data_IF_199485077305
#
_entry.id   IF_199485077305
#
_cell.length_a   1.000
_cell.length_b   1.000
_cell.length_c   1.000
_cell.angle_alpha   90.00
_cell.angle_beta   90.00
_cell.angle_gamma   90.00
#
_symmetry.space_group_name_H-M   'P 1'
#
loop_
_entity.id
_entity.type
_entity.pdbx_description
1 polymer ?
#
# COMPACT_ATOMS: atom_id res chain seq x y z
N UNK A 1 -13.40 62.78 -3.75
CA UNK A 1 -14.12 61.09 -3.85
C UNK A 1 -14.06 60.36 -2.57
N UNK A 2 -12.70 60.52 -1.57
CA UNK A 2 -13.30 59.54 -0.77
C UNK A 2 -14.03 59.66 0.76
N UNK A 3 -14.74 61.00 0.57
CA UNK A 3 -15.43 61.29 1.96
C UNK A 3 -17.22 60.73 1.45
N UNK A 4 -17.43 60.82 0.38
CA UNK A 4 -18.54 60.44 -0.07
C UNK A 4 -18.80 59.35 -0.04
N UNK A 5 -18.04 57.96 -0.84
CA UNK A 5 -17.91 56.73 -0.73
C UNK A 5 -17.50 56.30 0.62
N UNK A 6 -16.89 57.07 1.55
CA UNK A 6 -17.25 56.48 3.36
C UNK A 6 -18.22 57.09 3.93
N UNK A 7 -19.34 57.85 3.61
CA UNK A 7 -20.81 57.99 4.10
C UNK A 7 -21.63 56.67 3.33
N UNK A 8 -21.22 56.70 2.24
CA UNK A 8 -21.78 55.24 1.63
C UNK A 8 -21.92 53.83 2.66
N UNK A 9 -20.65 53.69 2.50
CA UNK A 9 -20.21 52.07 3.26
C UNK A 9 -20.44 52.28 4.78
N UNK A 10 -20.99 53.63 5.47
CA UNK A 10 -21.36 53.74 6.47
C UNK A 10 -23.18 53.41 6.77
N UNK A 11 -23.58 54.15 5.39
CA UNK A 11 -25.15 54.17 5.91
C UNK A 11 -25.68 52.82 5.16
N UNK A 12 -24.47 51.91 4.21
CA UNK A 12 -24.93 50.67 3.76
C UNK A 12 -24.34 49.58 4.66
N UNK A 13 -23.77 49.57 6.26
CA UNK A 13 -22.91 48.99 6.85
C UNK A 13 -23.36 47.48 6.92
N UNK A 14 -24.61 47.15 7.04
CA UNK A 14 -25.17 46.20 7.45
C UNK A 14 -25.11 45.34 5.81
N UNK A 15 -25.63 45.50 4.84
CA UNK A 15 -25.71 45.12 3.72
C UNK A 15 -23.93 44.57 3.13
N UNK A 16 -22.91 45.44 3.34
CA UNK A 16 -21.78 45.28 3.29
C UNK A 16 -21.37 44.73 3.83
N UNK A 17 -22.07 44.53 4.98
CA UNK A 17 -21.66 43.47 6.19
C UNK A 17 -21.87 42.12 5.75
N UNK A 18 -23.47 41.97 4.81
CA UNK A 18 -23.53 40.57 5.14
C UNK A 18 -22.65 40.05 3.93
N UNK A 19 -22.01 40.92 3.05
CA UNK A 19 -21.40 39.96 1.38
C UNK A 19 -20.05 40.36 1.71
N UNK A 20 -19.56 41.29 2.43
CA UNK A 20 -18.30 40.66 3.07
C UNK A 20 -18.05 39.03 3.84
N UNK A 21 -18.93 38.94 4.49
CA UNK A 21 -19.36 37.45 5.21
C UNK A 21 -19.57 36.35 4.18
N UNK A 22 -20.11 37.08 3.45
CA UNK A 22 -20.84 35.83 2.40
C UNK A 22 -19.32 35.51 1.38
N UNK A 23 -18.43 36.56 0.96
CA UNK A 23 -17.17 36.57 0.23
C UNK A 23 -16.22 36.26 1.52
N UNK A 24 -16.01 36.13 2.60
CA UNK A 24 -15.36 35.28 3.19
C UNK A 24 -15.70 34.20 3.61
N UNK A 25 -16.69 33.65 3.46
CA UNK A 25 -17.23 32.11 3.84
C UNK A 25 -16.72 30.79 2.38
N UNK A 26 -16.79 31.80 1.53
CA UNK A 26 -16.58 31.48 -0.10
C UNK A 26 -15.25 31.16 -0.11
N UNK A 27 -14.78 32.44 0.46
CA UNK A 27 -13.10 32.27 0.30
C UNK A 27 -12.21 30.99 1.17
N UNK A 28 -13.04 30.92 1.96
CA UNK A 28 -12.27 29.78 2.57
C UNK A 28 -12.86 28.30 2.24
N UNK A 29 -14.27 28.29 1.96
CA UNK A 29 -14.60 27.02 1.37
C UNK A 29 -13.23 26.82 0.04
N UNK A 30 -12.93 27.87 -0.78
CA UNK A 30 -12.12 27.82 -2.22
C UNK A 30 -11.24 27.41 -1.42
N UNK A 31 -10.07 28.00 -0.62
CA UNK A 31 -9.10 27.72 -0.04
C UNK A 31 -8.99 26.46 0.13
N UNK A 32 -9.93 25.66 0.82
CA UNK A 32 -9.86 24.31 1.61
C UNK A 32 -9.88 23.52 0.36
N UNK A 33 -10.53 23.14 -0.98
CA UNK A 33 -10.81 22.73 -1.98
C UNK A 33 -9.26 23.00 -2.63
N UNK A 34 -8.92 24.06 -2.94
CA UNK A 34 -7.84 24.22 -3.89
C UNK A 34 -6.43 23.52 -2.94
N UNK A 35 -6.41 23.49 -1.62
CA UNK A 35 -5.52 23.12 -0.65
C UNK A 35 -5.46 21.15 -0.54
N UNK A 36 -7.07 20.85 -0.72
CA UNK A 36 -7.04 19.27 -1.03
C UNK A 36 -7.31 19.02 -2.48
N UNK A 37 -7.34 19.74 -3.12
CA UNK A 37 -6.94 19.39 -4.75
C UNK A 37 -5.07 19.13 -4.75
N UNK A 38 -4.69 20.44 -4.53
CA UNK A 38 -3.12 20.34 -4.50
C UNK A 38 -2.40 19.30 -3.83
N UNK A 39 -2.87 19.15 -2.33
CA UNK A 39 -2.44 18.49 -1.87
C UNK A 39 -2.29 16.27 -2.45
N UNK A 40 -3.50 16.37 -2.64
CA UNK A 40 -4.16 15.25 -3.39
C UNK A 40 -3.40 14.92 -5.20
N UNK A 41 -2.99 16.05 -5.69
CA UNK A 41 -2.02 15.89 -7.01
C UNK A 41 -0.63 15.58 -6.32
N UNK A 42 -0.07 16.54 -5.35
CA UNK A 42 1.46 16.16 -4.65
C UNK A 42 1.37 14.78 -4.56
N UNK A 43 0.27 14.10 -3.73
CA UNK A 43 0.34 12.92 -3.17
C UNK A 43 0.20 11.66 -4.38
N UNK A 44 -0.22 11.73 -5.54
CA UNK A 44 -0.47 10.75 -6.49
C UNK A 44 1.07 10.71 -7.55
N UNK A 45 1.71 11.98 -7.34
CA UNK A 45 2.56 12.38 -8.21
C UNK A 45 4.15 11.76 -7.40
N UNK A 46 4.10 11.50 -6.07
CA UNK A 46 5.03 11.44 -5.21
C UNK A 46 5.17 9.41 -5.49
N UNK A 47 6.66 8.97 -5.81
CA UNK A 47 6.91 7.70 -6.46
C UNK A 47 6.47 6.39 -5.42
N UNK A 48 5.84 5.51 -6.18
CA UNK A 48 5.02 4.21 -4.88
C UNK A 48 5.97 3.52 -4.05
N UNK A 49 7.55 3.33 -4.65
CA UNK A 49 8.34 2.62 -4.51
C UNK A 49 7.78 0.87 -4.49
N UNK A 50 6.64 1.38 -5.29
CA UNK A 50 6.68 -0.54 -5.92
C UNK A 50 6.04 -0.08 -7.23
N UNK A 51 6.40 -1.07 -8.23
CA UNK A 51 5.65 -1.61 -9.75
C UNK A 51 4.55 -2.35 -9.25
N UNK A 52 3.34 -2.36 -9.38
CA UNK A 52 2.00 -3.54 -9.88
C UNK A 52 1.90 -3.23 -11.10
N UNK A 53 2.39 -3.49 -11.91
CA UNK A 53 2.06 -3.80 -13.51
C UNK A 53 2.17 -5.13 -13.65
N UNK A 54 1.47 -5.65 -14.40
CA UNK A 54 1.64 -7.53 -14.32
C UNK A 54 1.53 -7.94 -13.54
N UNK A 55 0.81 -7.12 -12.21
CA UNK A 55 0.97 -8.29 -11.12
C UNK A 55 -0.52 -8.56 -10.70
N UNK A 56 -0.58 -9.75 -10.13
CA UNK A 56 -1.93 -10.03 -9.77
C UNK A 56 -2.39 -11.26 -8.61
N UNK A 57 -3.55 -10.45 -7.62
CA UNK A 57 -3.94 -11.52 -6.55
C UNK A 57 -4.37 -12.84 -6.73
N UNK A 58 -3.98 -13.98 -6.50
CA UNK A 58 -3.94 -15.38 -6.20
C UNK A 58 -4.63 -15.25 -5.46
N UNK A 59 -6.43 -15.58 -4.73
CA UNK A 59 -7.14 -16.37 -4.00
C UNK A 59 -7.01 -17.67 -3.64
N UNK A 60 -6.75 -17.95 -2.55
CA UNK A 60 -6.93 -19.89 -2.76
C UNK A 60 -7.69 -19.99 -1.83
N UNK A 61 -8.38 -20.94 -1.93
CA UNK A 61 -9.91 -21.66 -1.26
C UNK A 61 -9.96 -22.88 -0.81
N UNK A 62 -10.23 -23.16 -0.16
CA UNK A 62 -10.74 -24.67 0.58
C UNK A 62 -11.97 -25.03 0.37
N UNK A 63 -11.86 -26.55 -0.27
CA UNK A 63 -12.75 -27.42 -0.80
C UNK A 63 -14.22 -27.38 0.76
N UNK A 64 -15.18 -27.24 0.45
CA UNK A 64 -16.45 -27.19 1.41
C UNK A 64 -16.41 -28.38 2.26
N UNK A 65 -16.33 -28.46 3.16
CA UNK A 65 -16.24 -30.00 3.96
C UNK A 65 -17.03 -30.99 3.55
N UNK A 66 -18.55 -30.79 3.28
CA UNK A 66 -19.70 -31.39 2.55
C UNK A 66 -19.22 -32.21 1.09
N UNK A 67 -17.93 -31.59 0.31
CA UNK A 67 -17.69 -32.16 -1.06
C UNK A 67 -17.31 -33.79 -1.19
N UNK A 68 -17.60 -33.75 -2.05
CA UNK A 68 -17.82 -35.62 -1.83
C UNK A 68 -15.72 -35.63 -1.82
N UNK A 69 -15.09 -34.59 -2.77
CA UNK A 69 -13.81 -35.00 -2.41
C UNK A 69 -12.68 -34.14 -1.41
N UNK A 70 -13.44 -33.63 -0.39
CA UNK A 70 -13.06 -32.86 0.95
C UNK A 70 -11.97 -34.27 1.64
N UNK A 71 -10.97 -34.12 1.53
CA UNK A 71 -9.98 -34.76 2.72
C UNK A 71 -10.14 -34.30 4.20
N UNK A 72 -11.14 -35.11 5.00
CA UNK A 72 -11.70 -34.29 6.39
C UNK A 72 -10.05 -34.40 7.56
N UNK A 73 -9.45 -36.05 7.14
CA UNK A 73 -8.47 -35.97 8.50
C UNK A 73 -7.29 -35.71 8.21
N UNK A 74 -7.53 -34.93 6.99
CA UNK A 74 -6.33 -34.27 6.72
C UNK A 74 -5.10 -33.56 7.84
N UNK A 75 -3.97 -34.00 7.78
CA UNK A 75 -2.80 -33.39 8.83
C UNK A 75 -1.89 -32.44 8.59
N UNK A 76 -1.43 -31.44 8.66
CA UNK A 76 -0.88 -30.03 8.98
C UNK A 76 0.52 -30.20 8.11
N UNK A 77 0.88 -31.44 7.71
CA UNK A 77 1.86 -31.79 7.15
C UNK A 77 1.66 -31.65 5.51
N UNK A 78 0.18 -32.23 5.46
CA UNK A 78 -0.53 -32.43 3.90
C UNK A 78 -0.89 -31.12 3.86
N UNK A 79 -1.48 -30.73 4.55
CA UNK A 79 -1.75 -29.18 3.84
C UNK A 79 -0.45 -27.86 3.94
N UNK A 80 0.19 -28.32 4.40
CA UNK A 80 2.02 -27.45 3.73
C UNK A 80 2.25 -27.96 2.52
N UNK A 81 2.26 -29.70 2.10
CA UNK A 81 2.70 -29.64 0.71
C UNK A 81 1.52 -29.46 -0.42
N UNK A 82 0.03 -29.82 -0.05
CA UNK A 82 -0.60 -28.98 -0.98
C UNK A 82 -0.27 -27.76 -1.24
N UNK A 83 0.25 -26.91 -0.10
CA UNK A 83 0.39 -25.21 -0.42
C UNK A 83 1.47 -24.94 -1.21
N UNK A 84 2.79 -26.32 -0.94
CA UNK A 84 3.96 -25.60 -1.48
C UNK A 84 3.55 -26.70 -2.92
N UNK A 85 3.15 -27.40 -3.39
CA UNK A 85 2.87 -28.28 -4.45
C UNK A 85 2.05 -27.27 -5.62
N UNK A 86 0.71 -26.45 -5.05
CA UNK A 86 -0.08 -24.90 -5.52
C UNK A 86 1.33 -24.09 -6.33
N UNK A 87 2.43 -23.56 -5.08
CA UNK A 87 3.37 -22.61 -5.58
C UNK A 87 4.17 -22.87 -6.48
N UNK A 88 4.64 -24.24 -6.59
CA UNK A 88 5.83 -24.71 -7.38
C UNK A 88 4.97 -24.95 -8.85
N UNK A 89 3.63 -25.56 -9.04
CA UNK A 89 2.80 -25.18 -10.00
C UNK A 89 2.49 -23.54 -10.76
N UNK A 90 2.52 -22.72 -9.99
CA UNK A 90 2.58 -21.29 -10.62
C UNK A 90 4.17 -21.29 -10.97
N UNK A 91 4.85 -21.67 -10.10
CA UNK A 91 6.62 -21.38 -10.37
C UNK A 91 6.47 -21.81 -12.07
N UNK A 92 5.99 -22.94 -11.90
CA UNK A 92 6.47 -23.68 -13.33
C UNK A 92 5.96 -23.38 -14.44
N UNK A 93 4.66 -22.41 -14.45
CA UNK A 93 3.95 -20.98 -15.84
C UNK A 93 5.30 -20.61 -16.46
N UNK A 94 5.08 -21.10 -17.63
CA UNK A 94 6.39 -19.86 -18.44
C UNK A 94 5.54 -18.24 -18.73
N UNK A 95 4.50 -18.04 -18.09
CA UNK A 95 3.92 -16.83 -18.01
C UNK A 95 4.33 -15.69 -17.02
N UNK A 96 4.45 -16.97 -15.67
CA UNK A 96 4.90 -16.49 -14.57
C UNK A 96 6.70 -16.07 -14.38
N UNK A 97 6.94 -15.35 -14.19
CA UNK A 97 8.25 -14.44 -13.61
C UNK A 97 8.56 -14.49 -11.99
N UNK A 98 7.83 -14.20 -11.02
CA UNK A 98 7.54 -14.84 -10.05
C UNK A 98 6.70 -15.07 -9.25
N UNK A 99 6.82 -15.42 -7.98
CA UNK A 99 5.57 -15.99 -7.00
C UNK A 99 5.90 -15.24 -5.34
N UNK A 100 5.59 -14.69 -5.07
CA UNK A 100 5.50 -14.17 -3.60
C UNK A 100 3.90 -14.71 -2.53
N UNK A 101 4.34 -15.25 -1.62
CA UNK A 101 3.65 -15.17 -0.42
C UNK A 101 3.61 -13.85 0.90
N UNK A 102 2.67 -14.09 1.12
CA UNK A 102 2.72 -12.63 2.52
C UNK A 102 1.64 -13.06 3.51
N UNK A 103 1.89 -11.73 4.29
CA UNK A 103 0.68 -11.94 5.41
C UNK A 103 0.55 -10.15 5.51
N UNK A 104 -0.12 -9.36 5.48
CA UNK A 104 -0.41 -8.02 5.36
C UNK A 104 0.41 -7.03 4.26
N UNK A 105 0.77 -7.98 3.83
CA UNK A 105 1.87 -7.36 2.36
C UNK A 105 1.59 -6.73 1.33
N UNK A 106 1.10 -6.99 0.80
CA UNK A 106 0.84 -6.28 -1.16
C UNK A 106 -0.06 -4.71 -0.67
N UNK A 107 0.14 -3.98 -1.66
CA UNK A 107 -0.59 -2.81 -1.49
C UNK A 107 -1.93 -2.18 -1.95
N UNK A 108 -2.32 -1.20 -1.53
CA UNK A 108 -4.20 -1.29 -1.70
C UNK A 108 -5.22 -2.27 -0.48
N UNK A 109 -4.19 -3.30 0.28
CA UNK A 109 -5.43 -3.80 1.02
C UNK A 109 -6.10 -2.68 2.08
N UNK A 110 -7.04 -3.46 3.03
CA UNK A 110 -7.53 -2.58 4.07
C UNK A 110 -7.37 -3.32 5.24
N UNK A 111 -6.56 -4.31 4.96
CA UNK A 111 -5.68 -4.98 6.47
C UNK A 111 -4.52 -5.07 6.33
N UNK A 112 -3.94 -4.23 7.62
CA UNK A 112 -2.23 -3.99 7.49
C UNK A 112 -1.93 -4.26 8.85
N UNK A 113 -1.03 -4.66 9.96
CA UNK A 113 -0.40 -5.31 10.84
C UNK A 113 0.56 -4.30 11.14
N UNK A 114 0.41 -4.03 12.68
CA UNK A 114 1.67 -2.64 12.75
C UNK A 114 2.62 -3.51 13.75
N UNK A 115 4.00 -2.98 13.83
CA UNK A 115 4.69 -3.31 14.73
C UNK A 115 5.95 -2.17 15.55
N UNK A 116 6.51 -2.46 16.12
CA UNK A 116 7.92 -1.72 16.96
C UNK A 116 8.63 -1.49 16.15
N UNK A 117 9.78 -1.15 16.51
CA UNK A 117 11.64 -1.13 16.54
C UNK A 117 11.72 -0.47 17.71
N UNK A 118 13.12 -1.18 18.57
CA UNK A 118 13.78 -0.87 19.31
C UNK A 118 15.07 -0.89 18.68
N UNK A 119 16.17 0.21 18.73
CA UNK A 119 17.42 -0.39 18.77
C UNK A 119 18.18 0.58 20.28
N UNK A 120 18.96 -0.08 21.36
CA UNK A 120 19.73 1.11 22.21
C UNK A 120 18.41 1.22 22.91
N UNK A 121 18.51 2.85 23.11
CA UNK A 121 17.66 3.41 23.74
C UNK A 121 16.06 3.97 22.66
N UNK A 122 16.26 3.88 21.48
CA UNK A 122 15.90 4.73 19.97
C UNK A 122 14.65 3.46 20.42
N UNK A 123 13.24 4.13 20.27
CA UNK A 123 12.29 3.48 20.30
C UNK A 123 11.02 4.68 19.35
N UNK A 124 11.12 4.26 17.87
CA UNK A 124 10.26 5.36 17.14
C UNK A 124 8.61 5.30 17.45
N UNK A 125 8.39 6.36 17.56
CA UNK A 125 6.54 6.42 18.25
C UNK A 125 5.82 6.27 16.99
N UNK A 126 4.90 5.93 17.07
CA UNK A 126 3.61 6.07 15.77
C UNK A 126 3.72 4.75 15.00
N UNK A 127 2.83 4.60 14.17
CA UNK A 127 2.24 3.15 13.77
C UNK A 127 3.51 2.49 12.62
N UNK A 128 3.93 1.84 12.51
CA UNK A 128 5.27 1.24 11.75
C UNK A 128 4.21 0.10 11.24
N UNK A 129 3.79 -0.11 10.01
CA UNK A 129 3.23 -1.52 9.38
C UNK A 129 4.42 -2.71 9.05
N UNK A 130 4.16 -3.69 9.55
CA UNK A 130 4.68 -5.18 9.62
C UNK A 130 3.99 -5.73 8.15
N UNK A 131 5.44 -6.09 7.40
CA UNK A 131 4.95 -6.66 6.43
C UNK A 131 5.75 -8.32 6.80
N UNK A 132 4.94 -9.55 6.39
CA UNK A 132 6.01 -10.48 6.32
C UNK A 132 5.83 -11.39 5.01
N UNK A 133 7.04 -11.73 4.59
CA UNK A 133 6.96 -11.84 3.51
C UNK A 133 8.28 -13.46 2.85
N UNK A 134 7.63 -13.93 1.90
CA UNK A 134 8.49 -14.80 1.19
C UNK A 134 9.57 -14.06 0.25
N UNK A 135 11.25 -14.12 0.47
CA UNK A 135 11.78 -13.50 -0.33
C UNK A 135 11.54 -12.92 -1.83
N UNK A 136 10.76 -13.92 -2.58
CA UNK A 136 10.69 -13.68 -4.08
C UNK A 136 9.15 -12.49 -4.08
N UNK A 137 8.27 -12.09 -2.95
CA UNK A 137 7.66 -11.12 -2.92
C UNK A 137 8.18 -10.09 -3.16
N UNK A 138 9.12 -9.41 -2.69
CA UNK A 138 10.08 -8.38 -3.20
C UNK A 138 9.76 -8.27 -4.86
N UNK A 139 10.42 -9.19 -5.86
CA UNK A 139 10.76 -9.66 -7.16
C UNK A 139 9.01 -9.33 -7.46
N UNK A 140 8.38 -10.09 -6.98
CA UNK A 140 6.84 -9.53 -7.33
C UNK A 140 6.57 -7.71 -7.56
N UNK A 141 6.88 -7.13 -6.69
CA UNK A 141 6.13 -5.45 -6.64
C UNK A 141 7.91 -4.42 -6.90
N UNK A 142 8.98 -5.52 -7.67
CA UNK A 142 10.05 -4.89 -8.03
C UNK A 142 10.62 -3.15 -6.97
N UNK A 143 10.56 -4.27 -5.42
CA UNK A 143 10.56 -3.05 -4.83
C UNK A 143 12.46 -3.02 -5.00
N UNK A 144 13.00 -1.67 -4.20
CA UNK A 144 14.51 -1.14 -4.40
C UNK A 144 15.03 -0.51 -3.47
N UNK A 145 16.04 -0.74 -2.83
CA UNK A 145 17.25 0.10 -1.26
C UNK A 145 17.32 1.79 -2.28
N UNK A 146 17.53 2.05 -0.95
CA UNK A 146 17.76 3.28 -1.01
C UNK A 146 19.71 4.18 -1.79
N UNK A 147 20.52 2.61 -2.02
CA UNK A 147 21.97 2.63 -2.69
C UNK A 147 21.41 2.20 -3.90
N UNK A 148 20.77 1.56 -4.29
CA UNK A 148 20.25 0.90 -5.68
C UNK A 148 20.19 -0.32 -5.90
N UNK A 149 20.20 -0.87 -4.24
CA UNK A 149 19.81 -2.07 -4.22
C UNK A 149 18.63 -2.88 -5.39
N UNK A 150 19.03 -4.02 -6.14
CA UNK A 150 17.82 -4.42 -6.92
C UNK A 150 16.70 -5.16 -6.22
N UNK A 151 16.06 -5.91 -6.75
CA UNK A 151 14.86 -6.88 -6.15
C UNK A 151 15.30 -7.96 -5.45
N UNK A 152 16.06 -8.63 -6.57
CA UNK A 152 17.20 -9.83 -6.11
C UNK A 152 17.90 -9.83 -5.00
N UNK A 153 19.13 -8.37 -5.39
CA UNK A 153 19.83 -8.18 -3.76
C UNK A 153 18.61 -8.13 -2.50
N UNK A 154 17.41 -7.46 -2.09
CA UNK A 154 16.47 -7.27 -1.58
C UNK A 154 16.32 -8.88 -1.18
N UNK A 155 15.59 -9.65 -2.34
CA UNK A 155 15.26 -11.01 -1.49
C UNK A 155 16.58 -11.81 -1.10
N UNK A 156 17.68 -11.87 -1.61
CA UNK A 156 18.47 -12.31 -0.83
C UNK A 156 19.08 -11.73 0.67
N UNK A 157 18.55 -10.35 1.11
CA UNK A 157 18.78 -10.11 2.62
C UNK A 157 17.88 -10.74 3.06
N UNK A 158 16.51 -10.84 3.02
CA UNK A 158 15.59 -11.74 3.56
C UNK A 158 15.35 -13.52 3.81
N UNK A 159 16.07 -13.50 2.58
CA UNK A 159 17.09 -15.01 2.50
C UNK A 159 17.57 -15.36 3.51
N UNK A 160 18.31 -14.90 3.77
CA UNK A 160 19.64 -14.79 5.17
C UNK A 160 18.84 -14.34 6.51
N UNK A 161 17.74 -14.24 6.39
CA UNK A 161 16.75 -14.10 7.70
C UNK A 161 16.97 -12.42 8.21
N UNK A 162 17.77 -11.71 7.50
CA UNK A 162 17.51 -10.45 8.09
C UNK A 162 16.33 -9.78 7.50
N UNK A 163 16.25 -8.21 8.05
CA UNK A 163 15.08 -7.26 7.57
C UNK A 163 15.49 -6.00 6.77
N UNK A 164 14.66 -5.47 6.08
CA UNK A 164 14.84 -4.33 5.19
C UNK A 164 13.51 -3.46 6.22
N UNK A 165 14.13 -2.27 6.65
CA UNK A 165 13.43 -0.98 7.06
C UNK A 165 13.17 0.33 5.76
N UNK A 166 12.09 0.70 5.90
CA UNK A 166 12.00 2.49 4.97
C UNK A 166 13.34 3.52 5.38
N UNK A 167 13.18 4.01 4.64
CA UNK A 167 14.45 5.18 4.24
C UNK A 167 13.87 6.27 5.54
N UNK A 168 12.09 6.27 5.60
CA UNK A 168 11.53 7.57 6.44
C UNK A 168 10.88 6.30 7.96
N UNK A 169 12.14 5.49 8.40
CA UNK A 169 11.07 4.83 9.44
C UNK A 169 11.27 5.72 10.62
N UNK A 170 12.55 6.25 11.01
CA UNK A 170 12.79 7.48 12.06
C UNK A 170 12.16 8.66 11.74
N UNK A 171 11.62 9.12 10.29
CA UNK A 171 11.06 10.12 10.47
C UNK A 171 9.78 10.57 11.40
N UNK A 172 9.72 11.72 11.57
CA UNK A 172 8.38 12.15 13.05
C UNK A 172 9.15 11.73 14.52
N UNK A 173 10.31 11.26 14.68
CA UNK A 173 10.63 11.21 16.08
C UNK A 173 11.64 12.85 16.40
N UNK A 174 10.90 13.84 17.01
CA UNK A 174 11.47 14.61 17.92
C UNK A 174 12.68 14.34 18.59
N UNK A 175 12.29 12.77 19.06
CA UNK A 175 13.77 12.81 20.34
C UNK A 175 14.22 12.06 19.65
N UNK A 176 14.48 11.98 18.32
CA UNK A 176 16.06 11.15 17.20
C UNK A 176 16.64 12.12 16.91
N UNK A 177 17.39 12.90 17.13
CA UNK A 177 18.00 14.26 16.77
C UNK A 177 19.11 13.48 16.15
N UNK A 178 19.40 13.62 15.00
CA UNK A 178 20.06 13.34 14.01
C UNK A 178 20.91 11.71 13.32
N UNK A 179 20.05 10.92 13.62
CA UNK A 179 19.63 9.30 13.41
C UNK A 179 18.92 9.53 12.48
N UNK A 180 19.43 8.25 11.35
CA UNK A 180 18.64 8.45 10.24
C UNK A 180 18.45 6.63 10.06
N UNK A 181 17.61 6.19 9.22
CA UNK A 181 17.54 4.49 8.87
C UNK A 181 18.91 4.35 8.50
N UNK A 182 19.05 4.57 7.68
CA UNK A 182 21.05 4.12 7.30
C UNK A 182 21.48 3.77 8.23
N UNK A 183 21.67 4.93 9.68
CA UNK A 183 22.38 4.16 10.26
C UNK A 183 21.80 3.02 11.28
N UNK A 184 20.65 2.23 10.83
CA UNK A 184 20.46 0.97 11.49
C UNK A 184 20.77 0.11 10.51
N UNK A 185 21.92 0.15 9.46
CA UNK A 185 21.95 -0.82 8.59
C UNK A 185 23.01 -1.52 9.48
N UNK A 186 22.81 -2.76 9.37
CA UNK A 186 23.95 -3.98 9.98
C UNK A 186 23.80 -3.81 11.54
N UNK A 187 22.70 -3.30 12.11
CA UNK A 187 22.76 -2.98 13.13
C UNK A 187 21.63 -4.39 13.79
N UNK A 188 21.85 -4.91 15.28
CA UNK A 188 20.80 -5.68 15.43
C UNK A 188 19.30 -5.12 16.04
N UNK A 189 18.22 -5.26 15.83
CA UNK A 189 16.91 -4.72 16.26
C UNK A 189 16.07 -5.21 17.28
N UNK A 190 15.06 -5.13 17.37
CA UNK A 190 14.20 -5.56 18.40
C UNK A 190 12.83 -5.10 17.19
N UNK A 191 11.89 -6.27 17.04
CA UNK A 191 10.78 -5.72 16.56
C UNK A 191 9.61 -6.47 16.91
N UNK A 192 8.52 -6.17 16.72
CA UNK A 192 7.22 -6.74 17.45
C UNK A 192 6.93 -7.25 18.73
N UNK A 193 7.64 -6.55 19.36
CA UNK A 193 7.46 -6.07 21.13
C UNK A 193 7.71 -7.75 21.68
N UNK A 194 8.99 -8.23 20.84
CA UNK A 194 9.74 -9.03 21.02
C UNK A 194 11.06 -8.52 21.41
N UNK A 195 11.49 -8.62 22.91
CA UNK A 195 12.97 -8.32 23.34
C UNK A 195 13.95 -9.90 23.34
N UNK A 196 13.04 -10.94 23.40
CA UNK A 196 13.49 -12.61 22.41
C UNK A 196 14.99 -12.35 22.01
N UNK A 197 13.92 -12.26 20.75
CA UNK A 197 15.11 -12.10 19.73
C UNK A 197 15.15 -10.76 18.67
N UNK A 198 16.99 -10.93 18.22
CA UNK A 198 16.86 -9.75 17.25
C UNK A 198 16.75 -9.95 15.85
N UNK A 199 16.54 -8.89 14.95
CA UNK A 199 16.75 -8.76 13.62
C UNK A 199 17.99 -8.19 13.20
N UNK A 200 18.62 -8.53 12.31
CA UNK A 200 19.96 -7.55 11.61
C UNK A 200 19.10 -7.25 10.55
N UNK A 201 19.23 -5.89 10.83
CA UNK A 201 18.75 -4.57 9.72
C UNK A 201 19.65 -4.80 8.38
N UNK A 202 19.51 -5.76 7.28
CA UNK A 202 20.13 -6.34 5.94
C UNK A 202 19.98 -5.07 4.72
N UNK A 203 19.13 -4.20 4.69
CA UNK A 203 19.18 -2.64 3.59
C UNK A 203 18.21 -1.87 3.93
N UNK A 204 18.13 -0.88 3.42
CA UNK A 204 17.44 0.57 3.71
C UNK A 204 16.67 0.36 2.49
N UNK A 205 14.87 0.19 2.33
CA UNK A 205 14.08 0.49 0.89
C UNK A 205 13.95 2.09 0.71
N UNK A 206 14.11 2.39 -0.53
CA UNK A 206 13.04 3.52 -0.58
C UNK A 206 11.47 3.47 -0.18
N UNK A 207 11.03 4.84 0.13
CA UNK A 207 9.67 4.58 0.59
C UNK A 207 9.02 4.07 -0.12
N UNK A 208 7.97 3.71 0.84
CA UNK A 208 7.14 2.57 0.42
C UNK A 208 5.70 2.81 0.27
N UNK A 209 4.97 3.39 -0.57
CA UNK A 209 3.69 4.13 -0.27
C UNK A 209 2.92 2.65 -0.16
N UNK A 210 1.50 2.97 0.40
CA UNK A 210 0.78 1.89 0.76
C UNK A 210 -0.39 1.93 -0.14
N UNK A 211 -0.42 2.88 -0.83
CA UNK A 211 -1.55 3.54 -1.71
C UNK A 211 -1.28 5.21 -2.54
N UNK A 212 -1.76 5.63 -3.10
CA UNK A 212 -1.47 6.58 -4.36
C UNK A 212 -1.67 8.03 -2.65
N UNK A 213 -2.65 7.63 -2.61
CA UNK A 213 -3.15 9.20 -1.74
C UNK A 213 -2.64 8.73 0.06
N UNK A 214 -2.19 7.98 0.03
CA UNK A 214 -1.28 7.95 1.56
C UNK A 214 -0.25 8.81 1.43
N UNK A 215 0.06 9.62 2.51
CA UNK A 215 1.39 10.48 3.33
C UNK A 215 2.76 9.26 3.47
N UNK A 216 3.39 9.67 2.40
CA UNK A 216 4.90 9.33 2.94
C UNK A 216 5.01 8.52 4.61
N UNK A 217 4.97 9.75 5.32
CA UNK A 217 5.30 9.27 6.60
C UNK A 217 3.95 8.42 7.10
N UNK A 218 3.05 8.10 6.65
CA UNK A 218 2.15 7.13 7.37
C UNK A 218 2.53 5.84 6.72
N UNK A 219 3.21 5.18 5.80
CA UNK A 219 3.68 4.56 5.46
C UNK A 219 5.21 4.01 5.60
N UNK A 220 5.58 3.93 7.15
CA UNK A 220 6.87 3.62 7.12
C UNK A 220 6.57 2.06 7.82
N UNK A 221 7.48 1.19 6.91
CA UNK A 221 7.20 -0.16 7.02
C UNK A 221 8.92 -1.14 7.63
N UNK A 222 8.46 -2.11 8.10
CA UNK A 222 9.40 -3.15 8.00
C UNK A 222 8.90 -4.27 7.56
N UNK A 223 10.03 -5.01 6.46
CA UNK A 223 9.62 -5.90 5.89
C UNK A 223 10.25 -7.22 6.92
N UNK A 224 9.90 -8.12 6.96
CA UNK A 224 10.12 -9.63 7.92
C UNK A 224 10.15 -10.96 6.94
N UNK A 225 11.07 -11.68 7.13
CA UNK A 225 11.03 -12.93 6.36
C UNK A 225 9.93 -14.01 7.25
N UNK A 226 8.75 -13.81 6.45
CA UNK A 226 7.88 -14.64 6.81
C UNK A 226 8.70 -16.71 7.63
N UNK A 227 7.58 -16.77 9.04
CA UNK A 227 8.83 -17.81 9.13
C UNK A 227 8.39 -19.04 8.87
N UNK A 228 6.90 -19.28 8.64
CA UNK A 228 6.11 -20.91 8.10
C UNK A 228 5.10 -20.02 7.04
N UNK A 229 5.33 -20.72 5.61
CA UNK A 229 4.14 -20.36 4.66
C UNK A 229 2.89 -20.60 5.21
N UNK A 230 2.69 -21.70 5.89
CA UNK A 230 1.51 -22.13 6.92
C UNK A 230 0.61 -20.43 7.29
N UNK A 231 1.45 -19.62 7.34
CA UNK A 231 0.51 -18.21 8.05
C UNK A 231 0.20 -17.11 6.77
N UNK A 232 1.00 -17.48 5.63
CA UNK A 232 0.72 -16.59 4.75
C UNK A 232 -0.85 -16.68 4.14
N UNK A 233 -1.53 -15.74 3.75
CA UNK A 233 -2.68 -15.83 3.25
C UNK A 233 -3.07 -15.00 1.80
N UNK A 234 -1.60 -14.81 1.21
CA UNK A 234 -1.33 -13.69 0.28
C UNK A 234 -0.66 -14.36 -0.69
N UNK A 235 -1.30 -14.51 -1.62
CA UNK A 235 -0.32 -15.07 -3.01
C UNK A 235 -0.77 -14.41 -4.11
N UNK A 236 0.61 -13.76 -4.52
CA UNK A 236 0.66 -12.88 -5.50
C UNK A 236 1.84 -13.20 -6.78
N UNK A 237 1.12 -12.85 -7.88
CA UNK A 237 2.51 -13.53 -9.21
C UNK A 237 2.64 -12.25 -9.82
N UNK A 238 3.52 -12.12 -10.29
CA UNK A 238 3.96 -11.30 -11.18
C UNK A 238 4.24 -11.97 -12.89
N UNK A 239 3.34 -11.81 -13.92
CA UNK A 239 3.39 -12.02 -15.24
C UNK A 239 4.80 -10.90 -15.58
N UNK A 240 5.34 -12.07 -16.89
CA UNK A 240 5.99 -10.99 -18.03
C UNK A 240 5.27 -10.57 -18.83
N UNK A 241 6.14 -9.38 -19.19
CA UNK A 241 5.59 -8.46 -19.71
C UNK A 241 4.15 -8.75 -21.01
N UNK A 242 4.86 -9.52 -21.83
CA UNK A 242 4.53 -10.11 -22.71
C UNK A 242 3.32 -10.99 -22.84
N UNK A 243 3.46 -11.38 -21.30
CA UNK A 243 2.46 -12.79 -21.45
C UNK A 243 1.61 -11.98 -20.33
N UNK A 244 1.08 -11.32 -20.54
CA UNK A 244 0.16 -10.45 -19.61
C UNK A 244 -1.65 -10.58 -20.07
N UNK A 245 -1.83 -10.55 -21.80
CA UNK A 245 -2.59 -10.60 -22.38
C UNK A 245 -3.49 -12.49 -22.11
N UNK A 246 -4.16 -12.17 -21.88
CA UNK A 246 -5.07 -13.59 -21.65
C UNK A 246 -4.64 -14.59 -20.41
N UNK A 247 -3.67 -13.91 -19.51
CA UNK A 247 -3.48 -14.86 -18.25
C UNK A 247 -3.93 -15.37 -17.63
N UNK A 248 -5.19 -14.12 -17.06
CA UNK A 248 -6.22 -14.27 -16.08
C UNK A 248 -7.32 -15.47 -16.71
N UNK A 249 -7.67 -15.42 -18.03
CA UNK A 249 -8.15 -16.74 -18.81
C UNK A 249 -7.54 -18.09 -18.87
N UNK A 250 -5.94 -18.49 -19.08
CA UNK A 250 -5.79 -19.18 -19.87
C UNK A 250 -5.27 -19.65 -18.18
N UNK A 251 -5.06 -19.06 -16.60
CA UNK A 251 -5.06 -19.50 -15.22
C UNK A 251 -6.44 -20.37 -15.50
N UNK A 252 -7.22 -19.84 -15.55
CA UNK A 252 -8.56 -19.70 -14.94
C UNK A 252 -9.10 -20.94 -15.53
N UNK A 253 -8.89 -21.50 -16.77
CA UNK A 253 -9.20 -22.59 -17.41
C UNK A 253 -8.52 -24.20 -17.14
N UNK A 254 -7.40 -23.20 -16.82
CA UNK A 254 -6.18 -24.59 -16.06
C UNK A 254 -6.50 -24.48 -14.47
N UNK A 255 -7.42 -24.42 -13.54
CA UNK A 255 -7.66 -24.40 -12.19
C UNK A 255 -8.35 -25.92 -12.24
N UNK A 256 -9.15 -26.15 -12.72
CA UNK A 256 -9.88 -28.15 -11.95
C UNK A 256 -8.68 -29.11 -12.63
N UNK A 257 -7.97 -28.93 -13.72
CA UNK A 257 -6.86 -29.45 -13.72
C UNK A 257 -5.83 -30.10 -13.09
N UNK A 258 -4.63 -28.45 -12.93
CA UNK A 258 -3.69 -28.01 -12.48
C UNK A 258 -3.93 -27.95 -11.01
N UNK A 259 -4.45 -26.91 -10.70
CA UNK A 259 -4.48 -25.96 -9.38
C UNK A 259 -5.74 -26.12 -8.23
N UNK A 260 -6.03 -27.75 -8.64
CA UNK A 260 -7.12 -28.42 -7.20
C UNK A 260 -5.83 -29.08 -6.35
N UNK A 261 -5.87 -28.90 -5.34
CA UNK A 261 -4.39 -29.91 -5.05
C UNK A 261 -5.15 -29.98 -3.32
N UNK A 262 -5.74 -30.99 -3.12
CA UNK A 262 -5.79 -32.06 -1.51
C UNK A 262 -7.33 -30.72 -1.02
N UNK A 263 -7.41 -29.95 -0.52
CA UNK A 263 -8.51 -29.21 -0.38
C UNK A 263 -8.35 -27.87 -0.91
N UNK A 264 -7.38 -27.91 -1.48
CA UNK A 264 -6.91 -26.32 -1.35
C UNK A 264 -7.04 -26.35 -2.69
N UNK A 265 -7.91 -24.75 -4.14
CA UNK A 265 -7.98 -24.78 -5.26
C UNK A 265 -7.80 -22.97 -5.27
N UNK A 266 -7.60 -22.54 -6.75
CA UNK A 266 -7.27 -21.29 -6.67
C UNK A 266 -8.88 -21.03 -7.09
N UNK A 267 -9.43 -19.86 -5.95
CA UNK A 267 -10.92 -19.63 -6.09
C UNK A 267 -11.08 -18.28 -7.26
N UNK A 268 -9.80 -16.97 -7.42
CA UNK A 268 -10.06 -15.93 -8.15
C UNK A 268 -8.27 -16.03 -8.06
N UNK A 269 -8.47 -14.65 -9.09
CA UNK A 269 -7.36 -14.44 -10.27
C UNK A 269 -7.89 -12.57 -10.16
N UNK A 270 -7.14 -12.03 -9.32
CA UNK A 270 -7.53 -10.40 -10.00
C UNK A 270 -6.11 -9.50 -10.13
N UNK A 271 -6.67 -8.75 -11.09
CA UNK A 271 -5.17 -7.75 -11.64
C UNK A 271 -4.92 -7.10 -10.81
N UNK A 272 -4.10 -6.31 -10.12
CA UNK A 272 -3.78 -5.56 -9.50
C UNK A 272 -4.33 -4.12 -9.52
N UNK A 273 -4.44 -3.66 -10.99
CA UNK A 273 -4.79 -2.34 -11.33
C UNK A 273 -6.49 -2.45 -10.65
N UNK A 274 -7.04 -3.57 -11.21
CA UNK A 274 -8.66 -3.85 -10.39
C UNK A 274 -8.83 -3.63 -8.88
N UNK A 275 -7.75 -3.84 -8.15
CA UNK A 275 -7.83 -3.74 -6.85
C UNK A 275 -7.12 -2.51 -6.90
N UNK A 276 -6.61 -1.84 -7.30
CA UNK A 276 -5.74 -0.19 -6.83
C UNK A 276 -7.18 0.50 -7.34
N UNK A 277 -8.06 -0.13 -8.22
CA UNK A 277 -9.33 0.88 -8.92
C UNK A 277 -10.39 0.72 -7.95
N UNK A 278 -10.58 -0.42 -7.26
CA UNK A 278 -11.70 -0.41 -6.54
C UNK A 278 -10.88 0.22 -4.95
N UNK A 279 -10.32 0.20 -4.66
CA UNK A 279 -9.53 0.87 -3.31
C UNK A 279 -9.70 2.06 -3.24
N UNK A 280 -9.30 2.79 -4.69
CA UNK A 280 -9.44 4.60 -4.92
C UNK A 280 -10.50 4.78 -5.23
N UNK A 281 -11.44 4.03 -5.70
CA UNK A 281 -12.86 4.94 -6.00
C UNK A 281 -13.26 5.90 -4.98
N UNK A 282 -13.36 5.21 -3.61
CA UNK A 282 -14.47 6.70 -3.12
C UNK A 282 -13.28 8.21 -3.15
N UNK A 283 -11.64 8.00 -2.69
CA UNK A 283 -10.87 9.59 -2.65
C UNK A 283 -11.34 9.64 -4.23
N UNK A 284 -11.27 9.46 -5.38
CA UNK A 284 -11.47 9.41 -6.65
C UNK A 284 -12.70 10.48 -6.79
N UNK A 285 -13.95 9.64 -6.63
CA UNK A 285 -15.11 9.81 -6.49
C UNK A 285 -15.54 11.64 -5.30
N UNK A 286 -14.70 11.30 -4.28
CA UNK A 286 -14.97 12.77 -3.36
C UNK A 286 -13.43 13.65 -4.66
N UNK A 287 -12.38 13.77 -4.85
CA UNK A 287 -11.63 14.13 -5.62
C UNK A 287 -12.30 15.10 -6.90
N UNK A 288 -13.75 13.95 -7.61
CA UNK A 288 -14.27 14.26 -8.37
C UNK A 288 -15.57 15.70 -8.30
N UNK A 289 -15.81 15.64 -6.85
CA UNK A 289 -17.03 16.11 -5.96
C UNK A 289 -17.14 17.68 -5.84
N UNK A 290 -15.03 17.50 -5.28
CA UNK A 290 -14.72 18.84 -4.74
C UNK A 290 -14.76 19.92 -6.25
N UNK A 291 -13.91 19.35 -7.31
CA UNK A 291 -13.74 19.85 -8.90
C UNK A 291 -15.08 20.29 -9.39
N UNK A 292 -16.17 20.06 -9.19
CA UNK A 292 -17.68 19.96 -9.36
C UNK A 292 -18.44 21.25 -8.38
N UNK A 293 -17.89 21.15 -6.91
CA UNK A 293 -17.55 22.47 -6.10
C UNK A 293 -17.26 23.44 -6.30
N UNK A 294 -16.04 23.37 -6.28
CA UNK A 294 -15.15 24.28 -7.13
C UNK A 294 -15.90 25.58 -8.22
N UNK A 295 -16.38 24.57 -9.61
CA UNK A 295 -16.85 24.96 -10.91
C UNK A 295 -18.38 25.71 -10.13
N UNK A 296 -18.84 25.09 -9.54
CA UNK A 296 -20.35 25.59 -9.08
C UNK A 296 -19.65 27.04 -7.84
N UNK A 297 -18.88 27.14 -7.20
CA UNK A 297 -18.59 28.62 -6.39
C UNK A 297 -17.99 29.52 -7.38
N UNK A 298 -17.23 28.80 -8.40
CA UNK A 298 -16.79 30.15 -9.38
C UNK A 298 -17.85 30.51 -10.02
N UNK A 299 -18.79 29.58 -10.76
CA UNK A 299 -19.85 30.17 -11.38
C UNK A 299 -20.83 31.02 -10.73
N UNK A 300 -21.00 30.98 -9.62
CA UNK A 300 -22.00 32.09 -8.65
C UNK A 300 -21.00 32.94 -8.08
N UNK A 301 -19.72 33.08 -8.31
CA UNK A 301 -19.52 34.12 -8.61
C UNK A 301 -19.43 35.45 -9.28
N UNK A 302 -18.68 34.46 -10.40
CA UNK A 302 -19.07 35.38 -11.59
C UNK A 302 -21.01 35.53 -11.84
N UNK A 303 -21.63 35.32 -12.03
CA UNK A 303 -22.91 35.44 -11.79
C UNK A 303 -23.09 36.74 -10.43
N UNK A 304 -22.98 36.78 -9.41
CA UNK A 304 -22.80 37.34 -9.18
C UNK A 304 -22.35 38.84 -8.51
N UNK A 305 -21.59 38.72 -9.66
CA UNK A 305 -20.45 40.37 -10.19
C UNK A 305 -20.78 40.70 -11.39
N UNK A 306 -22.02 39.73 -12.04
CA UNK A 306 -22.67 40.82 -12.89
C UNK A 306 -24.18 41.51 -12.97
#
# INVERSE_FOLDING_TARGET
MNQKLFKQIKNEWRSNLWLALELFIVSVVMWYIVDYIYVSYALVHEPLGFNAEHCYRIDVGVLNEKSPDYVADATGEEWEEWRHTLEERLRQRPEIESVGLGFCCYPYDTSNSGTNLQYDTISPTGFIIKREMTPDFIKVFRYTGINGETPEQLAEVLKRGEILISENLLDMNENISGMTAKDLLGKDVYVNWDTTRTFKVGAVLNTVKYSDYMQGQMNRTIMLPIGTTSNANEWVVRVRDNMDKDFEENLRADIDRHFRIGNLYISNIVPFDRIRDSYLRETEQQTRNMFAGMGFLLLNILLGLL
#
